data_IF_317488227581
#
_entry.id   IF_317488227581
#
_cell.length_a   1.000
_cell.length_b   1.000
_cell.length_c   1.000
_cell.angle_alpha   90.00
_cell.angle_beta   90.00
_cell.angle_gamma   90.00
#
_symmetry.space_group_name_H-M   'P 1'
#
loop_
_entity.id
_entity.type
_entity.pdbx_description
1 polymer ?
#
# COMPACT_ATOMS: atom_id res chain seq x y z
N UNK A 1 -15.13 6.52 -27.01
CA UNK A 1 -13.83 6.63 -27.00
C UNK A 1 -12.84 7.03 -27.66
N UNK A 2 -11.82 7.33 -26.54
CA UNK A 2 -11.08 8.51 -27.00
C UNK A 2 -9.33 7.33 -27.53
N UNK A 3 -9.56 6.42 -28.71
CA UNK A 3 -8.91 5.86 -29.12
C UNK A 3 -7.06 6.02 -29.63
N UNK A 4 -6.92 6.10 -28.24
CA UNK A 4 -5.13 6.66 -28.83
C UNK A 4 -4.45 5.71 -27.77
N UNK A 5 -3.48 4.79 -28.62
CA UNK A 5 -3.16 3.51 -28.01
C UNK A 5 -1.58 4.71 -27.58
N UNK A 6 -1.19 5.16 -27.99
CA UNK A 6 -0.05 5.79 -27.62
C UNK A 6 0.21 6.45 -26.07
N UNK A 7 -1.24 7.35 -26.03
CA UNK A 7 -1.60 7.82 -24.58
C UNK A 7 -2.07 7.13 -23.62
N UNK A 8 -2.26 5.90 -23.91
CA UNK A 8 -2.86 4.49 -23.26
C UNK A 8 -1.36 4.04 -22.77
N UNK A 9 -0.41 3.89 -23.79
CA UNK A 9 0.94 3.15 -23.21
C UNK A 9 1.68 3.62 -22.37
N UNK A 10 1.40 5.59 -22.39
CA UNK A 10 2.41 6.68 -21.57
C UNK A 10 1.71 6.91 -20.25
N UNK A 11 0.61 6.55 -19.89
CA UNK A 11 -0.59 6.93 -18.84
C UNK A 11 -0.06 5.22 -18.33
N UNK A 12 -0.16 4.62 -19.15
CA UNK A 12 0.15 3.14 -18.10
C UNK A 12 1.29 2.15 -17.95
N UNK A 13 2.25 3.64 -18.62
CA UNK A 13 4.02 3.23 -17.98
C UNK A 13 4.07 4.12 -17.34
N UNK A 14 3.15 5.37 -16.80
CA UNK A 14 3.03 6.16 -15.57
C UNK A 14 2.77 5.18 -14.16
N UNK A 15 1.90 5.18 -14.77
CA UNK A 15 0.89 4.10 -13.67
C UNK A 15 2.06 3.01 -12.79
N UNK A 16 2.64 2.36 -14.11
CA UNK A 16 3.67 1.22 -13.79
C UNK A 16 5.02 1.64 -12.80
N UNK A 17 5.34 2.67 -13.35
CA UNK A 17 6.64 3.58 -12.68
C UNK A 17 6.27 3.80 -11.17
N UNK A 18 5.03 4.55 -11.02
CA UNK A 18 4.86 4.61 -9.41
C UNK A 18 4.64 3.64 -8.47
N UNK A 19 3.73 2.63 -9.37
CA UNK A 19 3.38 1.59 -8.59
C UNK A 19 4.87 0.77 -8.00
N UNK A 20 6.38 0.61 -9.17
CA UNK A 20 7.40 0.02 -8.97
C UNK A 20 8.29 1.55 -7.44
N UNK A 21 7.66 1.92 -7.41
CA UNK A 21 8.48 2.83 -6.50
C UNK A 21 7.14 3.07 -4.92
N UNK A 22 6.22 2.84 -5.24
CA UNK A 22 5.27 2.79 -4.37
C UNK A 22 5.39 2.95 -2.31
N UNK A 23 6.00 2.03 -2.62
CA UNK A 23 7.14 1.37 -0.94
C UNK A 23 8.05 2.14 -0.64
N UNK A 24 9.02 2.99 -1.36
CA UNK A 24 10.24 3.65 -0.96
C UNK A 24 10.03 4.34 -0.24
N UNK A 25 8.70 5.69 0.09
CA UNK A 25 8.81 6.75 1.39
C UNK A 25 8.16 5.99 2.31
N UNK A 26 8.33 4.50 2.41
CA UNK A 26 7.34 3.82 3.49
C UNK A 26 8.72 3.59 4.47
N UNK A 27 9.63 2.90 2.92
CA UNK A 27 10.64 1.80 3.42
C UNK A 27 11.55 3.00 4.54
N UNK A 28 12.08 4.55 3.57
CA UNK A 28 12.79 5.52 4.29
C UNK A 28 11.92 6.33 5.91
N UNK A 29 10.88 6.07 5.78
CA UNK A 29 9.77 6.83 7.14
C UNK A 29 10.07 5.92 8.02
N UNK A 30 10.69 4.47 7.42
CA UNK A 30 10.56 3.26 9.17
C UNK A 30 12.30 3.29 9.16
N UNK A 31 13.69 3.31 8.45
CA UNK A 31 14.50 3.79 8.32
C UNK A 31 14.71 5.09 9.05
N UNK A 32 14.15 6.10 8.87
CA UNK A 32 14.27 7.33 9.60
C UNK A 32 14.02 7.52 11.33
N UNK A 33 13.15 6.45 11.24
CA UNK A 33 12.43 6.71 12.45
C UNK A 33 12.70 5.52 13.42
N UNK A 34 13.23 4.43 12.71
CA UNK A 34 14.10 3.42 13.36
C UNK A 34 12.84 2.51 14.24
N UNK A 35 11.71 2.59 13.73
CA UNK A 35 10.68 1.77 14.40
C UNK A 35 9.66 1.75 13.19
N UNK A 36 8.86 0.22 12.87
CA UNK A 36 7.36 0.11 12.10
C UNK A 36 6.11 -0.35 12.76
N UNK A 37 6.00 0.80 14.07
CA UNK A 37 5.02 0.93 14.69
C UNK A 37 3.33 1.27 13.88
N UNK A 38 2.52 0.07 14.52
CA UNK A 38 1.79 0.61 12.74
C UNK A 38 1.39 -0.04 11.98
N UNK A 39 2.49 -0.19 11.09
CA UNK A 39 2.87 -0.73 9.88
C UNK A 39 2.46 -2.54 10.01
N UNK A 40 1.16 -2.77 9.36
CA UNK A 40 1.13 -4.07 9.20
C UNK A 40 2.15 -5.48 8.69
N UNK A 41 2.23 -6.32 9.19
CA UNK A 41 3.55 -7.43 8.29
C UNK A 41 2.44 -8.16 7.30
N UNK A 42 1.11 -8.19 8.04
CA UNK A 42 -0.04 -8.87 6.93
C UNK A 42 -0.09 -8.89 5.55
N UNK A 43 -0.70 -6.94 5.77
CA UNK A 43 -0.43 -6.35 4.26
C UNK A 43 0.54 -6.66 3.76
N UNK A 44 1.91 -6.90 4.30
CA UNK A 44 3.13 -6.72 3.32
C UNK A 44 3.30 -8.50 2.89
N UNK A 45 2.55 -9.09 3.41
CA UNK A 45 2.47 -10.88 3.04
C UNK A 45 1.52 -10.99 1.98
N UNK A 46 -0.14 -10.59 2.46
CA UNK A 46 -0.58 -10.83 1.61
C UNK A 46 -0.10 -10.14 -0.04
N UNK A 47 0.20 -8.83 -0.28
CA UNK A 47 0.97 -8.40 -1.36
C UNK A 47 1.96 -8.94 -1.40
N UNK A 48 3.17 -9.81 -0.83
CA UNK A 48 3.96 -10.60 -1.36
C UNK A 48 3.40 -11.68 -1.96
N UNK A 49 2.23 -12.46 -1.58
CA UNK A 49 1.47 -13.44 -2.47
C UNK A 49 1.07 -12.87 -3.73
N UNK A 50 0.24 -12.18 -3.62
CA UNK A 50 -0.54 -11.44 -4.78
C UNK A 50 0.80 -10.80 -5.80
N UNK A 51 1.57 -10.54 -5.56
CA UNK A 51 3.27 -9.98 -6.44
C UNK A 51 3.48 -10.87 -7.53
N UNK A 52 3.72 -12.02 -6.47
CA UNK A 52 4.14 -13.45 -7.10
C UNK A 52 3.13 -13.86 -8.06
N UNK A 53 1.72 -14.01 -7.42
CA UNK A 53 0.58 -14.52 -8.65
C UNK A 53 0.74 -13.45 -9.72
N UNK A 54 0.90 -12.26 -9.73
CA UNK A 54 1.18 -10.85 -10.65
C UNK A 54 2.23 -11.19 -11.68
N UNK A 55 3.43 -11.46 -11.10
CA UNK A 55 4.67 -12.30 -11.70
C UNK A 55 4.06 -13.40 -13.10
N UNK A 56 3.53 -14.40 -12.14
CA UNK A 56 3.41 -15.54 -12.92
C UNK A 56 2.57 -14.77 -13.68
N UNK A 57 1.13 -14.41 -13.87
CA UNK A 57 0.37 -13.85 -14.81
C UNK A 57 0.89 -13.11 -16.13
N UNK A 58 1.88 -11.91 -15.65
CA UNK A 58 2.10 -10.97 -16.66
C UNK A 58 3.39 -11.17 -17.27
N UNK A 59 4.49 -12.44 -16.63
CA UNK A 59 5.30 -13.13 -17.43
C UNK A 59 4.69 -14.02 -18.38
N UNK A 60 3.90 -15.36 -18.10
CA UNK A 60 2.92 -15.95 -18.55
C UNK A 60 2.41 -15.57 -20.18
N UNK A 61 1.64 -14.46 -19.74
CA UNK A 61 1.11 -13.88 -20.87
C UNK A 61 2.09 -13.15 -21.85
N UNK A 62 3.00 -12.85 -21.12
CA UNK A 62 4.26 -11.95 -22.50
C UNK A 62 3.78 -10.77 -22.34
N UNK A 63 3.29 -9.68 -21.28
CA UNK A 63 3.17 -8.55 -21.28
C UNK A 63 3.97 -8.01 -21.60
N UNK A 64 4.00 -6.19 -21.86
CA UNK A 64 5.07 -5.29 -21.74
C UNK A 64 6.14 -5.05 -20.83
N UNK A 65 7.12 -5.07 -21.08
CA UNK A 65 8.41 -5.50 -19.80
C UNK A 65 8.19 -4.75 -18.76
N UNK A 66 7.69 -3.66 -18.77
CA UNK A 66 7.22 -2.60 -17.27
C UNK A 66 6.14 -3.28 -16.59
N UNK A 67 5.38 -4.02 -17.28
CA UNK A 67 4.57 -4.78 -16.48
C UNK A 67 5.24 -6.11 -15.93
N UNK A 68 6.10 -6.89 -16.72
CA UNK A 68 6.49 -7.92 -15.79
C UNK A 68 7.82 -7.36 -15.03
N UNK A 69 8.16 -6.42 -15.15
CA UNK A 69 9.23 -5.95 -13.60
C UNK A 69 8.51 -5.53 -12.39
N UNK A 70 7.66 -4.87 -12.60
CA UNK A 70 6.96 -4.14 -11.53
C UNK A 70 6.16 -5.33 -10.44
N UNK A 71 5.54 -6.16 -10.71
CA UNK A 71 5.72 -7.30 -9.43
C UNK A 71 6.86 -7.59 -8.96
N UNK A 72 8.11 -8.10 -9.63
CA UNK A 72 9.04 -8.40 -9.22
C UNK A 72 9.83 -7.40 -8.27
N UNK A 73 9.83 -5.63 -8.50
CA UNK A 73 9.88 -4.87 -8.12
C UNK A 73 9.46 -5.03 -7.09
N UNK A 74 8.14 -4.79 -6.78
CA UNK A 74 7.21 -4.55 -5.84
C UNK A 74 6.92 -6.01 -4.94
N UNK A 75 7.03 -7.03 -5.23
CA UNK A 75 7.91 -7.94 -4.41
C UNK A 75 9.00 -8.00 -3.56
N UNK A 76 10.31 -7.19 -3.79
CA UNK A 76 11.32 -6.75 -3.29
C UNK A 76 11.35 -5.88 -2.35
N UNK A 77 10.09 -5.02 -2.89
CA UNK A 77 9.89 -3.87 -1.79
C UNK A 77 9.75 -4.18 -0.06
N UNK A 78 8.03 -5.08 -1.14
CA UNK A 78 7.51 -6.09 0.08
C UNK A 78 8.17 -6.99 1.12
N UNK A 79 9.29 -7.31 0.94
CA UNK A 79 10.26 -8.14 1.41
C UNK A 79 11.07 -7.28 2.01
N UNK A 80 11.83 -5.89 1.81
CA UNK A 80 12.50 -4.94 2.60
C UNK A 80 11.76 -4.52 3.70
N UNK A 81 10.75 -4.17 3.44
CA UNK A 81 9.01 -3.65 4.37
C UNK A 81 9.23 -4.17 5.47
N UNK A 82 8.87 -5.78 4.96
CA UNK A 82 8.68 -6.55 6.10
C UNK A 82 9.67 -7.53 7.04
N UNK A 83 11.16 -7.15 6.33
CA UNK A 83 11.96 -7.49 6.96
C UNK A 83 12.51 -5.79 7.71
N UNK A 84 11.89 -4.92 7.65
CA UNK A 84 12.07 -4.17 8.71
C UNK A 84 11.08 -4.28 9.57
N UNK A 85 9.89 -4.66 9.68
CA UNK A 85 9.44 -5.32 10.38
C UNK A 85 10.07 -6.12 11.51
N UNK A 86 10.31 -7.11 10.99
CA UNK A 86 11.24 -8.05 11.60
C UNK A 86 12.51 -7.82 12.79
N UNK A 87 13.03 -6.57 12.05
CA UNK A 87 14.08 -6.12 12.90
C UNK A 87 13.75 -5.10 13.34
N UNK A 88 12.97 -3.96 13.55
CA UNK A 88 12.53 -2.94 14.31
C UNK A 88 11.74 -2.90 15.49
N UNK A 89 10.39 -4.49 15.07
CA UNK A 89 10.04 -4.35 16.17
C UNK A 89 9.66 -5.94 16.71
N UNK A 90 10.35 -6.75 16.05
CA UNK A 90 10.42 -8.26 16.92
C UNK A 90 11.86 -8.28 16.96
N UNK A 91 12.39 -6.86 17.24
CA UNK A 91 14.33 -7.13 17.76
C UNK A 91 14.99 -8.72 17.00
N UNK A 92 14.77 -9.01 15.47
CA UNK A 92 16.02 -10.16 15.03
C UNK A 92 16.81 -9.34 14.93
N UNK A 93 18.26 -10.18 14.94
CA UNK A 93 19.44 -9.70 14.42
C UNK A 93 18.94 -9.55 13.16
N UNK A 94 19.86 -9.13 12.57
CA UNK A 94 20.31 -8.24 10.83
C UNK A 94 20.41 -9.64 9.80
N UNK A 95 21.44 -11.13 10.28
CA UNK A 95 21.24 -12.09 9.60
C UNK A 95 20.16 -12.82 9.57
N UNK A 96 19.24 -13.34 10.49
CA UNK A 96 17.83 -13.76 10.70
C UNK A 96 16.76 -13.30 9.66
N UNK A 97 16.92 -11.58 9.82
CA UNK A 97 16.35 -11.69 8.68
C UNK A 97 16.68 -11.27 7.46
N UNK A 98 17.73 -11.34 7.20
CA UNK A 98 18.81 -11.81 5.51
C UNK A 98 18.41 -13.18 5.26
N UNK A 99 18.31 -14.18 5.92
CA UNK A 99 18.14 -15.82 5.43
C UNK A 99 17.22 -15.69 5.37
N UNK A 100 15.35 -14.87 6.39
CA UNK A 100 14.45 -15.43 5.85
C UNK A 100 14.13 -14.79 4.66
N UNK A 101 14.90 -13.51 4.51
CA UNK A 101 14.58 -12.36 3.02
C UNK A 101 14.97 -13.79 2.15
N UNK A 102 16.07 -14.03 2.30
CA UNK A 102 16.64 -14.67 1.03
C UNK A 102 15.82 -16.20 0.36
N UNK A 103 15.38 -16.99 2.10
CA UNK A 103 14.81 -18.21 1.70
C UNK A 103 13.31 -17.71 1.00
N UNK A 104 12.69 -16.61 1.36
CA UNK A 104 11.20 -16.27 0.81
C UNK A 104 11.78 -16.03 -0.67
N UNK A 105 12.26 -15.31 -1.25
CA UNK A 105 13.22 -14.49 -2.18
C UNK A 105 12.84 -16.58 -3.21
N UNK A 106 14.04 -16.94 -2.68
CA UNK A 106 13.82 -18.08 -3.27
C UNK A 106 12.49 -19.11 -3.76
N UNK A 107 11.89 -19.31 -2.53
CA UNK A 107 10.59 -20.13 -2.69
C UNK A 107 9.77 -19.20 -3.73
N UNK A 108 9.58 -17.84 -3.58
CA UNK A 108 9.03 -17.25 -4.72
C UNK A 108 9.22 -17.51 -6.05
N UNK A 109 10.96 -17.20 -6.14
CA UNK A 109 11.32 -17.34 -7.47
C UNK A 109 11.07 -18.71 -7.89
N UNK A 110 11.18 -20.10 -7.17
CA UNK A 110 10.98 -21.15 -7.56
C UNK A 110 9.60 -21.36 -8.00
N UNK A 111 8.85 -20.99 -7.03
CA UNK A 111 6.73 -20.96 -7.40
C UNK A 111 6.79 -19.98 -9.13
N UNK A 112 7.13 -19.22 -9.06
CA UNK A 112 6.74 -18.33 -10.16
C UNK A 112 7.07 -18.79 -11.06
N UNK A 113 8.82 -19.39 -11.22
CA UNK A 113 9.44 -19.91 -12.39
C UNK A 113 8.38 -21.08 -13.01
N UNK A 114 8.24 -22.07 -11.59
CA UNK A 114 7.65 -23.49 -11.94
C UNK A 114 5.90 -23.57 -12.77
N UNK A 115 5.45 -22.18 -12.06
CA UNK A 115 3.95 -21.82 -12.85
C UNK A 115 4.07 -21.04 -13.91
N UNK A 116 5.18 -20.64 -13.87
CA UNK A 116 5.41 -19.94 -15.50
C UNK A 116 5.32 -20.73 -16.59
N UNK A 117 5.95 -21.87 -16.58
CA UNK A 117 6.32 -22.75 -17.50
C UNK A 117 5.20 -23.94 -17.31
N UNK A 118 4.90 -24.11 -16.37
CA UNK A 118 3.01 -24.56 -16.47
C UNK A 118 1.86 -23.89 -17.20
N UNK A 119 2.26 -22.66 -16.79
CA UNK A 119 0.96 -22.15 -17.42
C UNK A 119 0.60 -21.96 -18.75
N UNK A 120 2.40 -21.61 -19.42
CA UNK A 120 2.29 -21.41 -21.01
C UNK A 120 2.23 -22.86 -21.42
N UNK A 121 2.37 -24.16 -20.94
CA UNK A 121 2.08 -25.32 -21.05
C UNK A 121 0.93 -25.20 -21.70
N UNK A 122 -0.03 -25.36 -20.61
CA UNK A 122 -1.53 -25.32 -21.09
C UNK A 122 -1.88 -23.74 -22.00
N UNK A 123 -1.29 -23.00 -22.35
CA UNK A 123 -1.65 -21.97 -22.78
C UNK A 123 -1.47 -22.63 -24.60
N UNK A 124 -0.15 -23.23 -24.59
CA UNK A 124 -0.04 -23.71 -25.73
C UNK A 124 -0.75 -25.33 -26.54
N UNK A 125 -1.60 -25.33 -25.58
CA UNK A 125 -2.89 -26.25 -25.94
C UNK A 125 -4.28 -25.78 -25.82
N UNK A 126 -4.31 -24.63 -25.84
CA UNK A 126 -5.26 -23.54 -26.12
C UNK A 126 -6.21 -23.60 -24.81
N UNK A 127 -5.87 -23.73 -23.62
CA UNK A 127 -6.57 -23.93 -22.36
C UNK A 127 -5.97 -22.43 -21.75
N UNK A 128 -6.66 -21.54 -21.91
CA UNK A 128 -6.68 -19.97 -21.12
C UNK A 128 -7.43 -19.66 -19.99
N UNK A 129 -8.58 -20.26 -19.37
CA UNK A 129 -8.61 -20.17 -18.38
C UNK A 129 -7.89 -20.22 -17.03
N UNK A 130 -6.90 -20.71 -16.98
CA UNK A 130 -5.86 -20.80 -15.97
C UNK A 130 -5.05 -19.61 -15.92
N UNK A 131 -5.00 -18.80 -16.83
CA UNK A 131 -3.91 -17.73 -16.98
C UNK A 131 -4.86 -16.47 -16.49
N UNK A 132 -6.20 -16.31 -16.54
CA UNK A 132 -6.71 -15.50 -16.50
C UNK A 132 -7.35 -15.66 -15.29
N UNK A 133 -7.77 -16.85 -14.41
CA UNK A 133 -7.71 -17.01 -13.11
C UNK A 133 -6.62 -16.78 -12.22
N UNK A 134 -5.02 -16.67 -12.53
CA UNK A 134 -4.07 -16.10 -11.81
C UNK A 134 -4.69 -14.83 -11.78
N UNK A 135 -4.61 -13.83 -12.55
CA UNK A 135 -4.88 -12.85 -12.85
C UNK A 135 -6.01 -12.21 -11.83
N UNK A 136 -7.08 -12.30 -12.04
CA UNK A 136 -8.23 -12.40 -10.77
C UNK A 136 -7.59 -12.45 -9.16
N UNK A 137 -7.06 -13.62 -8.89
CA UNK A 137 -6.69 -14.37 -7.52
C UNK A 137 -5.55 -13.33 -7.48
N UNK A 138 -4.91 -12.61 -8.45
CA UNK A 138 -3.94 -11.41 -8.10
C UNK A 138 -4.41 -10.37 -7.41
N UNK A 139 -5.27 -9.96 -8.13
CA UNK A 139 -6.01 -8.60 -7.89
C UNK A 139 -6.49 -9.25 -6.68
N UNK A 140 -7.35 -9.63 -6.31
CA UNK A 140 -7.95 -10.32 -5.07
C UNK A 140 -6.66 -9.72 -3.38
N UNK A 141 -5.75 -10.65 -3.64
CA UNK A 141 -4.82 -10.45 -2.60
C UNK A 141 -4.20 -9.16 -2.67
N UNK A 142 -4.00 -8.43 -3.55
CA UNK A 142 -3.68 -6.76 -3.85
C UNK A 142 -4.65 -6.01 -2.56
N UNK A 143 -6.35 -6.63 -3.23
CA UNK A 143 -7.18 -5.56 -2.61
C UNK A 143 -7.02 -6.11 -1.18
N UNK A 144 -7.42 -7.94 -0.88
CA UNK A 144 -7.36 -7.70 0.51
C UNK A 144 -6.45 -7.59 1.40
N UNK A 145 -5.07 -7.36 1.02
CA UNK A 145 -4.07 -7.08 1.84
C UNK A 145 -4.14 -5.63 2.08
N UNK A 146 -5.02 -4.86 1.78
CA UNK A 146 -5.52 -3.63 2.32
C UNK A 146 -6.28 -3.33 3.53
N UNK A 147 -7.17 -4.33 3.77
CA UNK A 147 -7.92 -4.59 4.96
C UNK A 147 -7.24 -4.79 6.01
N UNK A 148 -6.13 -5.41 6.53
CA UNK A 148 -5.57 -5.20 7.67
C UNK A 148 -5.49 -4.14 8.21
N UNK A 149 -5.07 -2.94 7.16
CA UNK A 149 -5.29 -1.53 7.92
C UNK A 149 -5.86 -0.90 8.42
N UNK A 150 -7.38 -1.66 7.69
CA UNK A 150 -8.75 -0.85 8.22
C UNK A 150 -8.86 -1.36 9.51
N UNK A 151 -8.40 -3.12 9.89
CA UNK A 151 -8.82 -3.19 11.14
C UNK A 151 -8.35 -2.39 12.75
N UNK A 152 -6.85 -2.44 12.07
CA UNK A 152 -5.97 -1.43 13.13
C UNK A 152 -6.71 -0.11 13.28
N UNK A 153 -7.60 0.77 12.13
CA UNK A 153 -7.58 1.88 12.41
C UNK A 153 -9.26 1.72 13.35
N UNK A 154 -9.75 0.63 13.05
CA UNK A 154 -11.13 0.10 13.83
C UNK A 154 -11.00 0.21 15.37
N UNK A 155 -9.48 -0.79 15.90
CA UNK A 155 -9.36 -0.72 16.71
C UNK A 155 -8.69 0.35 17.91
N UNK A 156 -7.49 0.72 17.32
CA UNK A 156 -6.84 1.83 17.98
C UNK A 156 -7.59 3.39 17.84
N UNK A 157 -8.69 3.72 16.92
CA UNK A 157 -9.01 4.71 16.43
C UNK A 157 -8.00 5.71 16.16
N UNK A 158 -7.11 5.49 15.16
CA UNK A 158 -6.09 6.06 14.43
C UNK A 158 -5.80 5.45 13.34
N UNK A 159 -4.97 6.16 12.27
CA UNK A 159 -3.55 5.31 11.33
C UNK A 159 -2.43 5.70 11.89
N UNK A 160 -1.63 4.70 11.44
CA UNK A 160 -0.75 4.15 12.57
C UNK A 160 0.43 3.80 11.15
N UNK A 161 1.49 4.22 11.17
CA UNK A 161 2.80 3.35 10.61
C UNK A 161 2.52 3.68 9.26
N UNK A 162 1.61 4.36 8.59
CA UNK A 162 1.62 4.17 7.37
C UNK A 162 2.07 5.22 6.56
N UNK A 163 2.96 5.49 5.61
CA UNK A 163 3.23 6.71 5.13
C UNK A 163 2.44 7.25 4.23
N UNK A 164 2.10 8.26 4.48
CA UNK A 164 1.05 9.71 3.58
C UNK A 164 1.76 9.78 2.11
N UNK A 165 2.91 9.69 1.91
CA UNK A 165 3.63 9.72 0.18
C UNK A 165 3.33 8.50 -0.48
N UNK A 166 3.45 7.38 0.59
CA UNK A 166 3.56 5.83 0.09
C UNK A 166 1.86 6.15 -0.39
N UNK A 167 0.81 6.25 0.24
CA UNK A 167 -0.52 6.03 -0.29
C UNK A 167 -0.77 7.05 -1.07
N UNK A 168 -0.25 8.15 -1.53
CA UNK A 168 -0.39 8.99 -2.18
C UNK A 168 0.06 8.22 -3.91
N UNK A 169 1.57 8.05 -3.48
CA UNK A 169 1.89 7.49 -5.04
C UNK A 169 1.64 6.08 -5.29
N UNK A 170 0.81 5.26 -4.71
CA UNK A 170 0.08 3.78 -4.94
C UNK A 170 -1.55 4.68 -5.37
N UNK A 171 -1.86 5.29 -5.14
CA UNK A 171 -3.15 6.34 -5.78
C UNK A 171 -2.81 6.82 -6.82
N UNK A 172 -1.64 7.28 -6.95
CA UNK A 172 -1.24 7.88 -8.79
C UNK A 172 -1.08 6.39 -9.20
N UNK A 173 -0.35 5.40 -9.04
CA UNK A 173 -0.17 4.53 -9.73
C UNK A 173 -1.73 4.12 -10.42
N UNK A 174 -3.04 4.01 -9.37
CA UNK A 174 -3.82 3.38 -9.89
C UNK A 174 -5.23 4.49 -10.99
N UNK A 175 -4.83 5.82 -10.07
CA UNK A 175 -5.23 6.51 -11.46
C UNK A 175 -4.95 6.27 -12.93
N UNK A 176 -3.23 6.61 -13.17
CA UNK A 176 -2.93 6.72 -14.54
C UNK A 176 -3.01 5.69 -15.05
N UNK A 177 -3.42 4.33 -14.35
CA UNK A 177 -3.63 3.18 -15.04
C UNK A 177 -4.88 2.91 -15.39
N UNK A 178 -5.49 3.62 -14.66
CA UNK A 178 -7.29 3.55 -15.09
C UNK A 178 -7.64 4.42 -15.82
N UNK A 179 -6.72 5.93 -16.33
CA UNK A 179 -6.90 6.37 -17.16
C UNK A 179 -6.54 5.57 -18.75
N UNK A 180 -5.31 5.10 -18.49
CA UNK A 180 -4.80 4.24 -19.58
C UNK A 180 -5.98 3.54 -20.50
N UNK A 181 -6.57 2.60 -19.59
CA UNK A 181 -8.04 1.84 -20.27
C UNK A 181 -8.78 2.68 -20.96
N UNK A 182 -9.18 3.71 -20.47
CA UNK A 182 -9.75 4.66 -21.28
C UNK A 182 -9.54 5.31 -22.62
N UNK A 183 -8.02 5.05 -23.05
CA UNK A 183 -7.68 5.00 -24.59
C UNK A 183 -7.31 3.88 -24.93
N UNK A 184 -7.42 2.64 -23.99
CA UNK A 184 -7.42 1.67 -24.98
C UNK A 184 -8.31 1.04 -26.54
N UNK A 185 -8.22 0.17 -27.29
CA UNK A 185 -8.87 -0.25 -27.84
C UNK A 185 -10.48 -1.10 -27.39
N UNK A 186 -9.65 -2.25 -26.28
CA UNK A 186 -10.97 -3.10 -25.72
C UNK A 186 -10.68 -2.55 -24.50
N UNK A 187 -11.63 -2.38 -23.99
CA UNK A 187 -11.61 -1.71 -22.17
C UNK A 187 -11.82 -2.65 -21.22
N UNK A 188 -10.56 -2.99 -20.43
CA UNK A 188 -10.31 -4.26 -19.92
C UNK A 188 -11.08 -4.07 -17.92
N UNK A 189 -12.49 -4.23 -18.21
CA UNK A 189 -13.35 -4.04 -16.92
C UNK A 189 -12.75 -4.93 -15.58
N UNK A 190 -12.31 -5.94 -15.61
CA UNK A 190 -11.03 -6.87 -14.62
C UNK A 190 -10.04 -5.77 -13.89
N UNK A 191 -9.18 -4.70 -15.08
CA UNK A 191 -8.30 -4.46 -14.52
C UNK A 191 -8.77 -2.63 -13.95
N UNK A 192 -10.43 -2.41 -14.66
CA UNK A 192 -10.71 -1.06 -14.11
C UNK A 192 -11.33 -1.43 -12.56
N UNK A 193 -11.47 -2.02 -12.43
CA UNK A 193 -12.15 -2.73 -11.01
C UNK A 193 -11.35 -3.11 -10.21
N UNK A 194 -10.08 -3.53 -10.36
CA UNK A 194 -8.87 -3.73 -9.15
C UNK A 194 -8.50 -2.39 -9.13
N UNK A 195 -7.76 -1.10 -10.29
CA UNK A 195 -7.36 -0.16 -10.36
C UNK A 195 -8.77 0.91 -9.06
N UNK A 196 -9.71 0.78 -9.65
CA UNK A 196 -10.73 1.46 -9.27
C UNK A 196 -10.99 0.67 -7.20
N UNK A 197 -11.14 -0.29 -7.05
CA UNK A 197 -10.78 -0.70 -5.70
C UNK A 197 -9.67 -0.37 -4.68
N UNK A 198 -8.34 -0.77 -5.24
CA UNK A 198 -7.10 0.12 -4.63
C UNK A 198 -7.67 1.56 -4.43
N UNK A 199 -7.74 2.17 -5.25
CA UNK A 199 -8.03 3.37 -5.07
C UNK A 199 -8.71 4.09 -4.09
N UNK A 200 -10.26 3.32 -3.84
CA UNK A 200 -11.17 3.98 -2.77
C UNK A 200 -10.77 3.14 -1.85
N UNK A 201 -10.16 2.01 -1.59
CA UNK A 201 -9.71 1.39 -0.15
C UNK A 201 -8.65 2.52 0.23
N UNK A 202 -7.35 2.95 -0.43
CA UNK A 202 -6.45 3.76 0.07
C UNK A 202 -7.22 5.49 0.33
N UNK A 203 -8.26 5.67 -0.67
CA UNK A 203 -8.51 7.22 0.33
C UNK A 203 -9.45 6.68 1.35
N UNK A 204 -9.87 5.98 1.45
CA UNK A 204 -10.48 5.56 2.07
C UNK A 204 -9.79 5.75 3.89
N UNK A 205 -8.50 5.02 3.68
CA UNK A 205 -7.50 5.13 4.93
C UNK A 205 -6.65 6.32 4.94
N UNK A 206 -7.03 7.33 3.93
CA UNK A 206 -6.97 9.21 3.79
C UNK A 206 -7.78 9.46 4.77
N UNK A 207 -9.21 9.05 4.41
CA UNK A 207 -10.14 9.60 4.78
C UNK A 207 -10.40 9.28 6.62
N UNK A 208 -10.03 8.56 7.23
CA UNK A 208 -9.97 8.25 8.25
C UNK A 208 -8.41 8.78 8.92
N UNK A 209 -7.71 8.94 8.25
CA UNK A 209 -6.30 9.42 8.90
C UNK A 209 -6.42 10.90 8.97
N UNK A 210 -7.49 11.52 8.56
CA UNK A 210 -7.58 13.45 8.12
C UNK A 210 -8.69 13.22 9.45
N UNK A 211 -10.09 12.77 9.40
CA UNK A 211 -10.75 12.42 10.62
C UNK A 211 -10.29 11.84 12.09
N UNK A 212 -9.73 11.27 12.30
CA UNK A 212 -9.06 11.12 13.36
C UNK A 212 -8.04 12.17 14.42
N UNK A 213 -7.17 12.93 13.04
CA UNK A 213 -6.42 13.95 13.29
C UNK A 213 -7.50 15.32 13.95
N UNK A 214 -8.63 15.34 12.68
CA UNK A 214 -9.30 16.79 13.63
C UNK A 214 -10.21 16.38 14.37
N UNK A 215 -10.78 15.60 14.93
CA UNK A 215 -11.30 14.88 16.33
C UNK A 215 -10.41 15.30 17.44
N UNK A 216 -8.96 15.43 17.51
CA UNK A 216 -8.02 15.26 18.07
C UNK A 216 -7.83 16.42 18.17
N UNK A 217 -7.53 17.77 17.62
CA UNK A 217 -6.97 19.08 17.10
C UNK A 217 -8.46 19.90 17.75
N UNK A 218 -9.92 19.10 17.79
CA UNK A 218 -10.65 19.88 18.30
C UNK A 218 -10.94 19.57 19.96
N UNK A 219 -10.67 17.90 20.44
CA UNK A 219 -10.43 18.03 21.85
C UNK A 219 -9.41 18.83 22.05
N UNK A 220 -8.33 18.96 21.75
CA UNK A 220 -6.89 19.47 22.35
C UNK A 220 -7.35 20.97 22.44
N UNK A 221 -8.10 21.85 21.69
CA UNK A 221 -8.96 22.96 21.20
C UNK A 221 -9.84 23.09 22.60
N UNK A 222 -10.80 22.11 23.00
CA UNK A 222 -11.60 22.47 24.08
C UNK A 222 -11.20 22.42 25.27
N UNK A 223 -9.76 21.48 25.44
CA UNK A 223 -9.36 21.43 26.68
C UNK A 223 -8.26 22.36 27.28
N UNK A 224 -7.62 23.09 25.50
CA UNK A 224 -7.09 24.38 25.77
C UNK A 224 -7.79 25.59 26.55
N UNK A 225 -8.70 25.76 25.91
CA UNK A 225 -10.11 26.77 26.36
C UNK A 225 -10.42 26.66 27.51
N UNK A 226 -10.56 25.19 28.18
CA UNK A 226 -11.02 25.07 29.60
C UNK A 226 -9.53 25.63 30.75
N UNK A 227 -8.22 24.63 29.81
CA UNK A 227 -7.32 25.28 31.45
C UNK A 227 -7.18 26.87 31.38
N UNK A 228 -7.22 27.38 29.68
CA UNK A 228 -7.08 28.89 29.95
C UNK A 228 -8.54 29.74 30.64
N UNK A 229 -9.82 29.29 30.78
CA UNK A 229 -10.73 29.88 31.53
C UNK A 229 -10.12 29.82 32.92
N UNK A 230 -9.62 28.51 33.56
CA UNK A 230 -9.63 28.27 34.81
C UNK A 230 -8.30 29.20 35.23
N UNK A 231 -7.50 29.32 34.75
CA UNK A 231 -6.52 30.16 34.96
C UNK A 231 -6.68 31.83 35.30
N UNK A 232 -7.60 32.34 34.20
CA UNK A 232 -8.17 33.61 34.32
C UNK A 232 -8.96 33.57 34.88
N UNK A 233 -9.98 32.76 36.02
CA UNK A 233 -10.60 32.72 37.00
C UNK A 233 -9.45 33.24 38.08
N UNK A 234 -8.43 31.97 38.20
CA UNK A 234 -7.56 32.26 39.32
C UNK A 234 -6.97 33.57 39.33
N UNK A 235 -6.51 33.64 38.05
CA UNK A 235 -5.91 35.25 38.06
C UNK A 235 -6.96 36.44 38.98
N UNK A 236 -8.01 36.43 38.27
CA UNK A 236 -9.08 37.50 38.90
C UNK A 236 -9.33 37.05 40.14
N UNK A 237 -9.26 35.99 41.09
CA UNK A 237 -9.47 35.98 41.87
C UNK A 237 -7.91 36.29 43.03
N UNK A 238 -6.91 35.96 42.57
CA UNK A 238 -5.52 36.52 43.20
C UNK A 238 -5.67 38.32 43.15
N UNK A 239 -5.63 39.01 42.16
CA UNK A 239 -6.03 40.49 42.16
C UNK A 239 -7.26 41.37 43.09
N UNK A 240 -8.10 40.13 43.14
CA UNK A 240 -9.34 40.40 43.57
C UNK A 240 -8.55 40.84 45.69
N UNK A 241 -7.74 39.00 46.15
CA UNK A 241 -7.04 39.59 47.48
C UNK A 241 -6.22 40.36 47.33
N UNK A 242 -5.56 40.91 45.99
CA UNK A 242 -4.03 41.65 46.71
C UNK A 242 -4.40 43.12 46.59
N UNK A 243 -5.98 43.64 46.34
CA UNK A 243 -6.90 44.51 46.41
C UNK A 243 -7.42 45.18 47.71
N UNK A 244 -7.54 44.08 48.73
CA UNK A 244 -8.06 43.94 49.94
C UNK A 244 -7.57 43.87 50.60
N UNK A 245 -5.92 43.66 50.57
CA UNK A 245 -4.40 43.24 51.56
C UNK A 245 -3.98 44.86 51.15
#
# INVERSE_FOLDING_TARGET
>A
MLNNPVIASILGTIGTILWCIQLIPQIIVNYLRHTTAGLQPLMLLLWSIGAVIMGIYNVSRNLNIPLQLQPQIFLLLCFITWGQCLYYEKKFHLYKCFSIFLLAGCISGLVETGSVFMLRSLVRRNIEWPIVSTGIISSIFICVGLFPPYYDIYIYKCVRGISFIFLLVDMGGAVFSFLSLLFEPKFDILAAISYCSVFFLELGIIMFDYYFKLLDWVKKRKLDRKAKHEISKIMDTIDINVQAS
#
